data_IF_819836261851
#
_entry.id   IF_819836261851
#
_cell.length_a   1.000
_cell.length_b   1.000
_cell.length_c   1.000
_cell.angle_alpha   90.00
_cell.angle_beta   90.00
_cell.angle_gamma   90.00
#
_symmetry.space_group_name_H-M   'P 1'
#
loop_
_entity.id
_entity.type
_entity.pdbx_description
1 polymer ?
#
# COMPACT_ATOMS: atom_id res chain seq x y z
N UNK A 1 -0.12 19.53 -23.83
CA UNK A 1 0.49 19.38 -22.73
C UNK A 1 0.29 18.76 -21.46
N UNK A 2 -0.27 17.18 -21.88
CA UNK A 2 -0.84 16.81 -20.44
C UNK A 2 -0.53 15.50 -20.64
N UNK A 3 0.49 15.17 -20.18
CA UNK A 3 0.95 13.42 -20.32
C UNK A 3 1.79 13.39 -18.83
N UNK A 4 0.94 13.54 -18.07
CA UNK A 4 2.09 12.83 -15.97
C UNK A 4 0.71 12.87 -15.33
N UNK A 5 0.77 11.40 -14.75
CA UNK A 5 0.50 11.16 -13.29
C UNK A 5 -1.10 10.29 -13.44
N UNK A 6 -0.49 8.90 -14.05
CA UNK A 6 -1.38 8.15 -13.62
C UNK A 6 -0.43 6.81 -13.22
N UNK A 7 -0.19 6.86 -11.43
CA UNK A 7 0.17 6.31 -10.91
C UNK A 7 0.07 6.34 -8.96
N UNK A 8 -0.95 6.11 -9.04
CA UNK A 8 -2.12 6.43 -7.65
C UNK A 8 -2.16 5.13 -7.38
N UNK A 9 -1.61 4.34 -6.70
CA UNK A 9 -1.99 3.34 -5.89
C UNK A 9 -0.86 2.98 -5.17
N UNK A 10 -0.37 3.89 -3.95
CA UNK A 10 0.66 3.65 -2.62
C UNK A 10 2.32 3.19 -3.31
N UNK A 11 3.08 4.09 -3.78
CA UNK A 11 4.29 3.34 -3.46
C UNK A 11 4.87 4.59 -3.34
N UNK A 12 5.47 5.69 -2.47
CA UNK A 12 6.46 6.35 -2.46
C UNK A 12 7.64 5.66 -2.47
N UNK A 13 8.36 5.70 -3.57
CA UNK A 13 9.64 5.18 -3.42
C UNK A 13 10.85 6.07 -3.33
N UNK A 14 11.21 6.53 -2.13
CA UNK A 14 12.70 7.24 -2.28
C UNK A 14 13.50 7.17 -3.41
N UNK A 15 14.07 7.98 -3.91
CA UNK A 15 14.67 7.80 -4.77
C UNK A 15 16.05 7.85 -4.27
N UNK A 16 16.99 6.85 -4.61
CA UNK A 16 18.35 6.79 -3.88
C UNK A 16 19.02 7.06 -5.01
N UNK A 17 20.15 7.50 -5.16
CA UNK A 17 20.89 7.57 -6.32
C UNK A 17 21.81 6.41 -6.76
N UNK A 18 21.15 5.77 -7.92
CA UNK A 18 22.08 4.72 -8.25
C UNK A 18 23.49 5.38 -8.70
N UNK A 19 24.95 4.32 -8.35
CA UNK A 19 25.69 4.14 -8.43
C UNK A 19 25.65 4.09 -9.79
N UNK A 20 26.25 4.20 -11.04
CA UNK A 20 26.66 3.36 -12.33
C UNK A 20 28.11 2.69 -12.40
N UNK A 21 27.16 1.13 -12.47
CA UNK A 21 28.31 0.27 -12.70
C UNK A 21 28.30 0.00 -14.14
N UNK A 22 29.77 0.53 -14.74
CA UNK A 22 29.99 0.26 -16.41
C UNK A 22 30.36 -1.31 -16.64
N UNK A 23 29.21 -2.11 -17.43
CA UNK A 23 29.28 -3.17 -17.78
C UNK A 23 30.60 -3.08 -19.10
N UNK A 24 31.15 -4.25 -18.82
CA UNK A 24 32.15 -4.66 -20.35
C UNK A 24 31.51 -5.62 -20.88
N UNK A 25 31.51 -5.32 -21.92
CA UNK A 25 30.87 -6.76 -23.05
C UNK A 25 31.35 -7.89 -23.24
N UNK A 26 31.00 -9.14 -22.74
CA UNK A 26 31.37 -10.27 -22.85
C UNK A 26 30.90 -11.28 -23.87
N UNK A 27 31.06 -11.91 -25.17
CA UNK A 27 30.19 -12.45 -26.21
C UNK A 27 30.17 -13.62 -26.18
N UNK A 28 29.97 -14.13 -24.83
CA UNK A 28 30.03 -15.64 -25.09
C UNK A 28 28.70 -16.42 -24.07
N UNK A 29 27.73 -16.82 -24.57
CA UNK A 29 26.29 -16.71 -24.04
C UNK A 29 26.25 -17.85 -22.63
N UNK A 30 26.23 -17.90 -21.50
CA UNK A 30 26.18 -18.62 -20.68
C UNK A 30 25.10 -17.61 -19.62
N UNK A 31 23.64 -18.42 -19.63
CA UNK A 31 22.98 -17.60 -18.67
C UNK A 31 22.58 -17.42 -17.60
N UNK A 32 23.84 -17.75 -16.85
CA UNK A 32 23.91 -17.69 -15.29
C UNK A 32 24.90 -16.16 -15.64
N UNK A 33 23.66 -14.91 -15.34
CA UNK A 33 24.44 -13.79 -14.67
C UNK A 33 23.60 -14.17 -13.06
N UNK A 34 24.82 -13.79 -12.29
CA UNK A 34 24.36 -14.18 -10.61
C UNK A 34 23.68 -12.42 -10.70
N UNK A 35 22.33 -12.19 -9.98
CA UNK A 35 21.38 -11.52 -9.50
C UNK A 35 22.68 -10.65 -8.33
N UNK A 36 23.19 -9.65 -9.12
CA UNK A 36 23.56 -9.31 -7.56
C UNK A 36 22.91 -8.03 -6.99
N UNK A 37 22.16 -8.36 -5.83
CA UNK A 37 21.22 -7.62 -5.34
C UNK A 37 22.77 -6.36 -4.25
N UNK A 38 22.72 -5.49 -5.01
CA UNK A 38 23.59 -4.35 -4.10
C UNK A 38 22.41 -3.81 -3.16
N UNK A 39 21.95 -4.74 -2.27
CA UNK A 39 21.14 -4.37 -1.15
C UNK A 39 22.48 -3.04 -0.07
N UNK A 40 22.17 -2.16 0.25
CA UNK A 40 22.82 -1.33 1.68
C UNK A 40 23.06 -2.25 2.36
N UNK A 41 24.05 -2.95 2.94
CA UNK A 41 24.38 -3.36 4.09
C UNK A 41 23.74 -2.74 5.78
N UNK A 42 22.75 -3.48 6.41
CA UNK A 42 22.47 -2.87 7.95
C UNK A 42 23.33 -2.01 8.95
N UNK A 43 24.38 -2.91 8.28
CA UNK A 43 25.67 -2.80 9.48
C UNK A 43 25.66 -0.90 8.65
N UNK A 44 26.28 -0.52 7.38
CA UNK A 44 26.24 0.55 7.05
C UNK A 44 25.27 1.80 7.17
N UNK A 45 24.12 1.08 7.26
CA UNK A 45 23.10 2.41 7.69
C UNK A 45 23.16 2.84 9.15
N UNK A 46 23.44 1.68 10.24
CA UNK A 46 23.89 1.66 11.10
C UNK A 46 24.98 3.05 11.54
N UNK A 47 26.04 2.53 10.91
CA UNK A 47 27.47 3.56 10.92
C UNK A 47 27.08 4.75 10.22
N UNK A 48 26.15 5.02 8.97
CA UNK A 48 25.70 6.49 8.71
C UNK A 48 25.02 6.97 9.57
N UNK A 49 23.73 6.73 10.25
CA UNK A 49 23.06 6.70 11.35
C UNK A 49 24.11 7.51 12.64
N UNK A 50 24.74 6.56 13.15
CA UNK A 50 26.02 6.85 14.45
C UNK A 50 26.80 7.86 13.62
N UNK A 51 27.16 8.49 12.91
CA UNK A 51 28.29 9.69 12.18
C UNK A 51 27.41 10.39 11.95
N UNK A 52 26.22 10.52 11.75
CA UNK A 52 24.72 11.59 11.58
C UNK A 52 24.90 12.55 13.12
N UNK A 53 24.39 11.82 13.95
CA UNK A 53 24.01 12.04 15.26
C UNK A 53 25.58 12.36 16.28
N UNK A 54 26.39 11.35 15.89
CA UNK A 54 27.57 12.20 16.28
C UNK A 54 28.14 13.42 16.48
N UNK A 55 27.57 14.16 14.62
CA UNK A 55 28.23 15.57 14.02
C UNK A 55 26.74 16.44 14.15
N UNK A 56 26.00 15.85 15.19
CA UNK A 56 24.75 16.85 15.64
C UNK A 56 24.23 17.23 13.94
N UNK A 57 24.06 16.22 12.94
CA UNK A 57 23.57 16.54 11.41
C UNK A 57 21.79 17.42 11.87
N UNK A 58 21.18 18.10 11.12
CA UNK A 58 20.33 18.75 10.70
C UNK A 58 18.92 17.68 10.59
N UNK A 59 17.75 18.23 11.11
CA UNK A 59 16.40 16.95 11.42
C UNK A 59 16.11 16.64 10.36
N UNK A 60 16.47 17.16 8.70
CA UNK A 60 16.16 16.56 8.26
C UNK A 60 17.12 15.22 7.26
N UNK A 61 18.75 15.23 8.39
CA UNK A 61 19.29 14.05 7.61
C UNK A 61 19.31 13.29 8.80
N UNK A 62 19.13 13.75 10.64
CA UNK A 62 18.77 12.59 10.98
C UNK A 62 17.59 11.83 10.70
N UNK A 63 16.25 12.28 10.23
CA UNK A 63 15.41 11.56 9.58
C UNK A 63 15.72 11.01 8.60
N UNK A 64 16.61 11.10 7.77
CA UNK A 64 16.54 10.52 6.67
C UNK A 64 17.48 9.54 6.46
N UNK A 65 18.41 9.36 7.48
CA UNK A 65 19.49 8.31 7.86
C UNK A 65 18.21 6.91 8.80
N UNK A 66 17.99 7.57 9.74
CA UNK A 66 16.90 7.07 10.83
C UNK A 66 15.62 6.34 10.00
N UNK A 67 15.14 6.75 8.52
CA UNK A 67 13.70 5.96 8.06
C UNK A 67 14.75 5.26 7.07
N UNK A 68 15.84 5.39 6.49
CA UNK A 68 16.51 4.85 5.43
C UNK A 68 17.06 2.82 6.67
N UNK A 69 17.72 3.34 7.46
CA UNK A 69 17.90 2.22 8.33
C UNK A 69 16.45 1.37 8.98
N UNK A 70 15.83 2.01 9.54
CA UNK A 70 14.20 1.57 9.61
C UNK A 70 13.36 0.92 8.12
N UNK A 71 13.55 1.25 7.24
CA UNK A 71 13.40 0.75 6.19
C UNK A 71 14.41 -0.76 6.20
N UNK A 72 15.48 -0.83 6.06
CA UNK A 72 16.15 -2.17 6.37
C UNK A 72 15.70 -2.73 7.15
N UNK A 73 15.54 -2.43 8.44
CA UNK A 73 15.00 -3.38 9.17
C UNK A 73 13.86 -4.07 9.19
N UNK A 74 12.70 -3.45 8.66
CA UNK A 74 11.25 -3.53 7.90
C UNK A 74 11.59 -4.69 7.28
N UNK A 75 12.43 -4.21 5.96
CA UNK A 75 12.90 -5.55 4.91
C UNK A 75 13.53 -6.74 5.79
N UNK A 76 14.39 -6.55 6.34
CA UNK A 76 14.86 -8.23 7.32
C UNK A 76 13.31 -8.77 7.83
N UNK A 77 12.27 -8.07 7.91
CA UNK A 77 11.62 -8.48 9.07
C UNK A 77 11.80 -8.37 10.79
N UNK A 78 12.71 -7.15 11.33
CA UNK A 78 12.63 -6.69 12.44
C UNK A 78 11.81 -5.97 12.53
N UNK A 79 10.59 -5.84 12.58
CA UNK A 79 9.38 -4.96 12.42
C UNK A 79 9.87 -3.59 14.18
N UNK A 80 9.81 -4.90 15.14
CA UNK A 80 10.18 -3.90 16.28
C UNK A 80 11.60 -3.25 16.47
N UNK A 81 12.47 -3.68 15.97
CA UNK A 81 13.79 -3.11 15.99
C UNK A 81 13.40 -1.62 14.88
N UNK A 82 13.11 -1.97 14.04
CA UNK A 82 12.65 -0.83 12.71
C UNK A 82 11.48 0.39 13.56
N UNK A 83 10.46 0.21 14.07
CA UNK A 83 9.46 1.21 14.65
C UNK A 83 11.06 1.65 16.03
N UNK A 84 11.34 0.87 16.68
CA UNK A 84 12.36 1.77 17.71
C UNK A 84 13.03 2.75 17.04
N UNK A 85 13.94 2.45 15.87
CA UNK A 85 14.66 3.55 15.06
C UNK A 85 14.16 4.58 14.79
N UNK A 86 12.32 4.49 14.43
CA UNK A 86 11.63 5.63 14.29
C UNK A 86 11.32 6.44 15.59
N UNK A 87 10.79 5.61 16.27
CA UNK A 87 10.49 6.43 17.67
C UNK A 87 11.51 7.31 18.51
N UNK A 88 12.94 6.50 18.16
CA UNK A 88 14.33 7.77 18.65
C UNK A 88 14.27 8.64 17.86
N UNK A 89 14.19 8.33 16.42
CA UNK A 89 14.30 9.79 15.77
C UNK A 89 13.18 10.71 15.71
N UNK A 90 11.96 9.94 16.10
CA UNK A 90 10.68 11.18 16.68
C UNK A 90 10.91 12.20 17.86
N UNK A 91 11.48 11.32 18.71
CA UNK A 91 12.13 12.12 20.04
C UNK A 91 12.63 12.88 19.92
N UNK A 92 13.78 12.52 18.44
CA UNK A 92 14.80 13.82 18.46
C UNK A 92 14.23 15.19 17.80
N UNK A 93 13.10 14.81 16.84
CA UNK A 93 12.76 15.73 15.69
C UNK A 93 11.19 16.27 15.45
N UNK A 94 10.15 15.44 16.42
CA UNK A 94 8.90 16.03 16.31
C UNK A 94 8.89 17.39 16.39
N UNK A 95 9.84 18.23 17.29
CA UNK A 95 9.38 19.34 17.84
C UNK A 95 10.06 20.99 16.78
N UNK A 96 10.66 19.87 15.44
CA UNK A 96 11.22 20.97 14.32
C UNK A 96 10.38 20.86 13.41
N UNK A 97 8.74 20.15 14.07
CA UNK A 97 7.98 20.18 12.28
C UNK A 97 7.62 21.66 12.08
N UNK A 98 7.58 22.71 12.72
CA UNK A 98 7.53 24.43 12.13
C UNK A 98 8.74 24.21 10.69
N UNK A 99 9.88 23.97 10.84
CA UNK A 99 11.11 24.46 10.34
C UNK A 99 11.33 23.35 8.72
N UNK A 100 10.91 21.66 9.77
CA UNK A 100 10.80 20.53 8.67
C UNK A 100 9.51 19.86 8.55
N UNK A 101 8.41 20.19 7.81
CA UNK A 101 7.24 19.71 7.88
C UNK A 101 7.17 18.52 7.33
N UNK A 102 7.46 18.53 5.63
CA UNK A 102 7.89 17.02 5.16
C UNK A 102 8.37 16.10 5.75
N UNK A 103 9.63 16.33 6.43
CA UNK A 103 10.46 15.68 7.12
C UNK A 103 10.09 14.81 8.19
N UNK A 104 9.16 15.27 9.14
CA UNK A 104 8.62 15.23 10.34
C UNK A 104 7.33 14.46 9.96
N UNK A 105 6.85 14.49 9.30
CA UNK A 105 5.68 13.85 8.55
C UNK A 105 5.79 12.78 8.07
N UNK A 106 6.83 12.63 7.41
CA UNK A 106 7.70 11.10 6.56
C UNK A 106 7.50 9.89 7.87
N UNK A 107 8.30 10.71 8.92
CA UNK A 107 8.97 10.22 9.86
C UNK A 107 7.91 9.06 10.71
N UNK A 108 6.49 10.36 11.14
CA UNK A 108 5.20 9.79 11.35
C UNK A 108 4.91 8.86 10.58
N UNK A 109 4.61 8.87 9.67
CA UNK A 109 4.31 8.19 8.24
C UNK A 109 4.59 6.55 7.81
N UNK A 110 6.06 6.82 8.17
CA UNK A 110 6.54 5.74 8.50
C UNK A 110 6.12 4.72 9.31
N UNK A 111 6.28 5.24 11.13
CA UNK A 111 5.99 4.54 12.25
C UNK A 111 4.26 4.14 12.26
N UNK A 112 3.51 4.74 11.35
CA UNK A 112 2.04 4.41 11.20
C UNK A 112 1.77 3.11 10.52
N UNK A 113 2.91 3.01 8.96
CA UNK A 113 2.72 1.69 8.22
C UNK A 113 3.37 0.37 8.89
N UNK A 114 4.57 0.85 9.83
CA UNK A 114 4.97 -0.61 10.62
C UNK A 114 4.05 -1.13 11.92
N UNK A 115 3.37 0.18 12.13
CA UNK A 115 2.24 -0.18 13.22
C UNK A 115 1.13 -0.57 12.62
N UNK A 116 0.70 -0.65 11.76
CA UNK A 116 -0.30 -1.72 10.62
C UNK A 116 0.19 -2.97 10.43
N UNK A 117 1.45 -3.17 10.38
CA UNK A 117 1.70 -4.68 9.84
C UNK A 117 2.01 -5.21 11.54
N UNK A 118 2.05 -4.31 12.15
CA UNK A 118 2.22 -5.05 13.58
C UNK A 118 0.80 -5.17 14.52
N UNK A 119 0.09 -4.96 13.74
CA UNK A 119 -1.21 -4.93 14.14
C UNK A 119 -1.54 -3.85 15.41
N UNK A 120 -1.19 -3.02 15.74
CA UNK A 120 -1.18 -2.06 16.34
C UNK A 120 -2.37 -0.81 16.18
N UNK A 121 -3.32 -0.70 16.20
CA UNK A 121 -4.33 -0.50 15.36
C UNK A 121 -4.39 1.19 15.98
N UNK A 122 -4.33 1.04 17.51
CA UNK A 122 -4.40 2.58 18.45
C UNK A 122 -2.85 3.63 17.64
N UNK A 123 -2.13 2.99 17.77
CA UNK A 123 -0.89 3.74 17.09
C UNK A 123 -0.92 4.12 16.14
N UNK A 124 -1.07 2.87 14.86
CA UNK A 124 -1.60 3.36 13.48
C UNK A 124 -2.26 4.66 13.28
N UNK A 125 -3.77 4.32 14.16
CA UNK A 125 -4.35 6.02 13.80
C UNK A 125 -3.69 7.00 14.11
N UNK A 126 -3.20 7.08 15.46
CA UNK A 126 -2.44 8.52 16.08
C UNK A 126 -1.55 8.85 15.25
N UNK A 127 -0.48 7.99 14.98
CA UNK A 127 0.61 8.51 13.75
C UNK A 127 0.17 8.49 12.56
N UNK A 128 -0.93 8.54 12.02
CA UNK A 128 -2.00 8.97 10.79
C UNK A 128 -2.17 10.37 11.21
N UNK A 129 -3.08 10.56 12.46
CA UNK A 129 -3.75 12.08 12.62
C UNK A 129 -1.91 12.99 12.87
N UNK A 130 -0.97 12.62 13.67
CA UNK A 130 0.24 13.24 13.67
C UNK A 130 1.25 13.43 11.98
N UNK A 131 0.90 12.60 11.30
CA UNK A 131 1.14 13.10 9.80
C UNK A 131 0.72 14.69 9.81
N UNK A 132 -1.08 14.52 9.82
CA UNK A 132 -1.60 16.00 9.16
C UNK A 132 -0.93 17.42 10.20
N UNK A 133 -0.66 16.91 11.64
CA UNK A 133 -0.64 17.49 12.66
C UNK A 133 0.64 18.12 12.12
N UNK A 134 2.19 17.25 11.53
CA UNK A 134 3.25 17.56 11.53
C UNK A 134 3.23 18.44 10.09
N UNK A 135 2.54 18.18 9.57
CA UNK A 135 2.38 19.27 7.77
C UNK A 135 1.71 20.63 8.30
N UNK A 136 0.97 20.90 8.86
CA UNK A 136 -0.19 22.20 9.50
C UNK A 136 0.84 22.85 10.51
N UNK A 137 2.02 22.38 11.15
CA UNK A 137 2.74 22.90 11.97
C UNK A 137 3.76 24.09 11.40
N UNK A 138 3.95 23.67 10.19
CA UNK A 138 4.79 24.78 9.12
C UNK A 138 3.68 24.91 7.42
N UNK A 139 3.30 24.44 7.72
CA UNK A 139 2.34 24.64 6.18
C UNK A 139 0.96 24.65 6.48
N UNK A 140 0.32 25.84 5.29
CA UNK A 140 -1.11 26.53 5.47
C UNK A 140 -2.18 25.05 5.61
N UNK A 141 -3.32 25.38 5.67
CA UNK A 141 -4.53 24.42 5.72
C UNK A 141 -4.92 24.10 4.33
N UNK A 142 -4.91 25.08 3.32
CA UNK A 142 -5.04 24.51 2.22
C UNK A 142 -4.26 24.32 1.18
N UNK A 143 -2.89 23.61 1.74
CA UNK A 143 -1.39 23.48 1.11
C UNK A 143 -1.53 21.87 0.64
N UNK A 144 -1.40 21.73 -0.83
CA UNK A 144 -2.50 20.37 -1.70
C UNK A 144 -1.32 19.09 -0.60
N UNK A 145 0.15 19.54 0.26
CA UNK A 145 0.30 18.15 0.87
C UNK A 145 -0.31 18.07 1.73
N UNK A 146 -1.15 19.31 2.55
CA UNK A 146 -1.72 19.33 3.69
C UNK A 146 -3.29 18.37 3.29
N UNK A 147 -3.73 18.85 2.37
CA UNK A 147 -5.23 18.18 2.44
C UNK A 147 -4.63 16.34 1.31
N UNK A 148 -3.69 16.53 0.87
CA UNK A 148 -3.38 14.78 0.80
C UNK A 148 -3.19 13.78 1.74
N UNK A 149 -2.20 14.49 2.51
CA UNK A 149 -2.55 13.99 3.68
C UNK A 149 -3.62 13.80 4.81
N UNK A 150 -4.52 14.61 4.51
CA UNK A 150 -6.37 14.13 4.86
C UNK A 150 -6.57 13.18 4.24
N UNK A 151 -6.41 12.61 3.35
CA UNK A 151 -7.20 11.71 2.50
C UNK A 151 -6.33 10.61 3.23
N UNK A 152 -4.63 10.35 3.53
CA UNK A 152 -4.73 9.22 4.41
C UNK A 152 -5.29 8.67 5.48
N UNK A 153 -5.85 9.91 6.38
CA UNK A 153 -6.75 9.65 7.55
C UNK A 153 -8.13 9.23 6.97
N UNK A 154 -8.57 9.93 5.73
CA UNK A 154 -10.05 8.70 5.33
C UNK A 154 -9.69 7.58 5.10
N UNK A 155 -8.27 6.97 4.44
CA UNK A 155 -8.09 5.79 4.35
C UNK A 155 -7.90 4.81 5.74
N UNK A 156 -7.36 5.88 6.54
CA UNK A 156 -7.33 5.00 8.04
C UNK A 156 -9.00 4.45 8.50
N UNK A 157 -9.36 5.55 8.33
CA UNK A 157 -10.57 5.43 8.86
C UNK A 157 -11.34 4.28 8.17
N UNK A 158 -11.32 4.29 6.33
CA UNK A 158 -11.99 3.15 6.26
C UNK A 158 -11.14 1.54 6.41
N UNK A 159 -9.69 1.16 6.66
CA UNK A 159 -9.64 0.35 7.25
C UNK A 159 -9.91 -0.33 8.68
N UNK A 160 -9.89 0.57 9.10
CA UNK A 160 -10.78 0.29 10.66
C UNK A 160 -11.95 -0.06 10.96
N UNK A 161 -12.96 0.02 9.62
CA UNK A 161 -14.35 -0.39 9.23
C UNK A 161 -14.94 0.76 9.42
N UNK A 162 -14.77 2.11 9.55
CA UNK A 162 -15.40 3.65 9.89
C UNK A 162 -16.08 3.51 8.27
N UNK A 163 -16.38 3.24 7.37
CA UNK A 163 -17.37 3.47 6.53
C UNK A 163 -17.75 4.95 6.21
N UNK A 164 -18.89 5.27 7.17
CA UNK A 164 -19.55 6.47 6.91
C UNK A 164 -18.28 8.20 6.89
N UNK A 165 -17.44 7.43 8.11
CA UNK A 165 -16.39 8.64 8.57
C UNK A 165 -15.63 8.62 7.60
N UNK A 166 -15.23 7.50 6.66
CA UNK A 166 -14.06 7.46 5.68
C UNK A 166 -15.05 8.40 4.57
N UNK A 167 -16.35 8.05 4.25
CA UNK A 167 -16.61 8.84 3.28
C UNK A 167 -17.20 10.56 3.43
N UNK A 168 -17.59 10.22 4.37
CA UNK A 168 -17.63 12.29 5.11
C UNK A 168 -16.37 12.57 5.49
N UNK A 169 -15.35 12.07 5.44
CA UNK A 169 -13.53 12.98 5.27
C UNK A 169 -13.33 13.25 3.62
N UNK A 170 -13.41 12.02 2.99
CA UNK A 170 -13.39 12.64 1.41
C UNK A 170 -14.33 13.71 0.48
N UNK A 171 -15.17 13.56 1.37
CA UNK A 171 -16.27 14.67 0.98
C UNK A 171 -16.14 15.99 1.29
N UNK A 172 -15.72 16.04 2.38
CA UNK A 172 -15.46 17.24 3.15
C UNK A 172 -13.92 18.20 2.53
N UNK A 173 -13.16 16.70 1.88
CA UNK A 173 -11.50 17.02 1.48
C UNK A 173 -12.38 17.39 0.41
N UNK A 174 -12.87 17.09 -0.73
CA UNK A 174 -12.41 17.28 -2.18
C UNK A 174 -13.26 18.57 -2.25
N UNK A 175 -14.35 19.26 -1.29
CA UNK A 175 -14.99 20.36 -1.49
C UNK A 175 -13.99 21.23 -1.20
N UNK A 176 -13.30 21.08 0.23
CA UNK A 176 -11.86 22.17 0.13
C UNK A 176 -11.05 22.27 -0.98
N UNK A 177 -10.74 21.00 -1.09
CA UNK A 177 -9.46 20.92 -2.65
C UNK A 177 -10.58 21.41 -3.77
N UNK A 178 -11.28 21.65 -4.01
CA UNK A 178 -11.89 22.30 -5.00
C UNK A 178 -12.25 24.31 -4.58
N UNK A 179 -12.58 23.91 -3.74
CA UNK A 179 -12.11 25.53 -3.22
C UNK A 179 -10.72 26.02 -3.10
N UNK A 180 -9.97 25.52 -2.98
CA UNK A 180 -8.16 25.37 -2.86
C UNK A 180 -8.06 25.86 -4.81
N UNK A 181 -8.89 24.92 -5.94
CA UNK A 181 -8.50 25.16 -6.82
C UNK A 181 -7.09 23.51 -6.97
N UNK A 182 -7.20 22.58 -6.51
CA UNK A 182 -6.35 21.98 -6.04
C UNK A 182 -7.26 20.46 -6.61
N UNK A 183 -7.23 20.21 -8.05
CA UNK A 183 -7.95 19.49 -8.91
C UNK A 183 -7.66 18.42 -8.56
N UNK A 184 -6.03 17.68 -7.99
CA UNK A 184 -5.40 16.66 -8.06
C UNK A 184 -6.35 15.96 -6.88
N UNK A 185 -5.99 16.89 -5.54
CA UNK A 185 -6.56 16.28 -4.30
C UNK A 185 -7.82 16.14 -4.16
N UNK A 186 -8.46 17.01 -4.71
CA UNK A 186 -10.01 16.82 -5.41
C UNK A 186 -10.55 15.35 -5.61
N UNK A 187 -9.74 15.28 -7.37
CA UNK A 187 -10.28 13.86 -7.89
C UNK A 187 -9.67 12.67 -7.40
N UNK A 188 -9.00 12.49 -6.16
CA UNK A 188 -8.41 11.33 -5.56
C UNK A 188 -9.39 11.25 -4.50
N UNK A 189 -9.76 12.33 -3.67
CA UNK A 189 -10.75 12.14 -2.82
C UNK A 189 -11.63 11.55 -3.41
N UNK A 190 -12.71 11.95 -4.31
CA UNK A 190 -13.53 11.19 -4.94
C UNK A 190 -13.46 10.09 -5.32
N UNK A 191 -12.50 9.96 -6.08
CA UNK A 191 -12.02 8.49 -6.45
C UNK A 191 -12.32 7.62 -5.20
N UNK A 192 -11.83 8.36 -4.26
CA UNK A 192 -11.98 7.07 -2.92
C UNK A 192 -13.31 6.76 -2.48
N UNK A 193 -14.03 7.48 -3.02
CA UNK A 193 -15.09 7.15 -2.28
C UNK A 193 -16.05 6.13 -3.40
N UNK A 194 -15.47 6.17 -4.81
CA UNK A 194 -15.85 5.19 -5.59
C UNK A 194 -15.37 3.81 -5.12
N UNK A 195 -14.05 4.10 -4.77
CA UNK A 195 -12.94 2.87 -4.74
C UNK A 195 -13.43 1.77 -3.53
N UNK A 196 -13.70 2.80 -2.41
CA UNK A 196 -14.14 2.41 -0.67
C UNK A 196 -16.28 1.95 -1.16
N UNK A 197 -16.55 2.02 -1.80
CA UNK A 197 -17.90 1.60 -2.15
C UNK A 197 -17.53 0.52 -2.66
N UNK A 198 -16.60 0.01 -3.81
CA UNK A 198 -16.73 -0.75 -4.92
C UNK A 198 -16.09 -1.98 -4.19
N UNK A 199 -14.83 -1.38 -2.95
CA UNK A 199 -14.46 -2.64 -2.35
C UNK A 199 -15.38 -3.06 -1.18
N UNK A 200 -15.98 -2.88 -0.50
CA UNK A 200 -17.42 -2.91 0.51
C UNK A 200 -18.19 -4.27 -0.57
N UNK A 201 -18.66 -3.58 -1.76
CA UNK A 201 -19.76 -4.16 -2.67
C UNK A 201 -19.27 -6.13 -2.84
N UNK A 202 -17.87 -5.60 -2.64
CA UNK A 202 -16.77 -6.88 -3.50
C UNK A 202 -16.95 -7.61 -2.40
N UNK A 203 -16.89 -7.40 -1.21
CA UNK A 203 -16.76 -8.58 -0.19
C UNK A 203 -18.30 -9.65 -0.13
N UNK A 204 -18.88 -9.38 -1.30
CA UNK A 204 -20.26 -10.68 -1.71
C UNK A 204 -21.67 -10.75 -0.62
N UNK A 205 -21.39 -9.84 0.67
CA UNK A 205 -22.33 -9.85 1.48
C UNK A 205 -23.64 -9.37 0.99
N UNK A 206 -24.98 -9.85 1.07
CA UNK A 206 -26.30 -9.77 0.40
C UNK A 206 -26.80 -8.36 1.00
N UNK A 207 -26.29 -7.91 2.25
CA UNK A 207 -26.59 -6.32 3.21
C UNK A 207 -25.38 -5.54 2.43
N UNK A 208 -24.38 -5.69 1.51
CA UNK A 208 -23.73 -5.14 0.74
C UNK A 208 -24.25 -4.00 -1.06
N UNK A 209 -25.34 -4.75 -1.35
CA UNK A 209 -25.91 -4.46 -2.56
C UNK A 209 -25.58 -3.17 -3.19
N UNK A 210 -26.57 -2.54 -1.81
CA UNK A 210 -26.68 -0.86 -1.93
C UNK A 210 -25.14 -0.03 -1.62
N UNK A 211 -24.43 -0.76 -1.20
CA UNK A 211 -22.59 -0.43 -1.66
C UNK A 211 -22.46 -0.55 -3.06
N UNK A 212 -22.94 -1.12 -3.97
CA UNK A 212 -22.82 -1.19 -5.74
C UNK A 212 -23.52 -0.51 -6.26
N UNK A 213 -24.55 0.08 -5.68
CA UNK A 213 -25.64 1.51 -6.06
C UNK A 213 -24.61 2.76 -5.86
N UNK A 214 -24.13 2.87 -4.65
CA UNK A 214 -23.60 4.14 -4.26
C UNK A 214 -22.64 4.25 -5.15
N UNK A 215 -21.73 2.99 -5.18
CA UNK A 215 -19.91 2.96 -6.26
C UNK A 215 -20.68 3.49 -7.77
N UNK A 216 -21.58 2.89 -8.25
CA UNK A 216 -21.95 3.13 -9.75
C UNK A 216 -22.52 5.03 -9.74
N UNK A 217 -23.15 5.96 -9.07
CA UNK A 217 -23.56 7.05 -8.14
C UNK A 217 -22.47 7.94 -8.59
N UNK A 218 -21.60 7.55 -7.47
CA UNK A 218 -20.35 8.37 -7.22
C UNK A 218 -19.99 8.43 -8.55
N UNK A 219 -19.44 7.25 -9.00
CA UNK A 219 -18.26 7.48 -10.51
C UNK A 219 -19.01 7.71 -11.44
N UNK A 220 -20.61 8.37 -11.78
CA UNK A 220 -21.17 8.76 -12.16
C UNK A 220 -21.52 10.48 -12.42
N UNK A 221 -20.78 10.95 -11.13
CA UNK A 221 -20.74 12.21 -10.66
C UNK A 221 -19.73 12.34 -11.37
N UNK A 222 -18.14 11.75 -11.52
CA UNK A 222 -17.17 11.83 -11.92
C UNK A 222 -16.87 11.70 -13.31
N UNK A 223 -17.48 10.66 -13.87
CA UNK A 223 -17.62 10.69 -15.28
C UNK A 223 -18.40 12.22 -16.02
N UNK A 224 -19.73 12.86 -15.31
CA UNK A 224 -20.13 13.92 -15.69
C UNK A 224 -19.40 15.10 -15.84
N UNK A 225 -18.47 15.26 -15.13
CA UNK A 225 -17.52 16.22 -14.57
C UNK A 225 -17.49 16.52 -16.06
N UNK A 226 -17.36 18.64 -16.53
CA UNK A 226 -16.80 18.47 -17.66
C UNK A 226 -15.58 18.96 -17.67
N UNK A 227 -14.52 19.35 -15.96
CA UNK A 227 -13.37 19.66 -15.81
C UNK A 227 -12.42 18.40 -16.31
N UNK A 228 -11.79 18.97 -17.55
CA UNK A 228 -10.95 18.24 -18.58
C UNK A 228 -9.82 17.54 -17.22
N UNK A 229 -9.53 18.05 -16.38
CA UNK A 229 -8.61 17.73 -15.23
C UNK A 229 -8.98 16.74 -14.71
N UNK A 230 -10.69 16.15 -14.48
CA UNK A 230 -11.32 14.99 -13.70
C UNK A 230 -11.01 13.66 -15.04
N UNK A 231 -10.68 14.26 -16.35
CA UNK A 231 -11.42 13.08 -17.19
C UNK A 231 -9.93 11.71 -16.36
N UNK A 232 -9.17 11.73 -15.95
CA UNK A 232 -8.16 10.30 -15.91
C UNK A 232 -8.63 10.13 -14.68
N UNK A 233 -9.11 10.83 -13.72
CA UNK A 233 -10.44 10.25 -12.45
C UNK A 233 -11.78 9.40 -12.62
N UNK A 234 -12.01 9.95 -13.65
CA UNK A 234 -13.21 9.59 -14.34
C UNK A 234 -13.18 8.01 -15.26
N UNK A 235 -11.83 7.89 -15.62
CA UNK A 235 -11.71 6.64 -16.42
C UNK A 235 -11.52 5.56 -15.43
N UNK A 236 -10.38 6.23 -14.40
CA UNK A 236 -10.68 5.08 -12.97
C UNK A 236 -11.56 5.42 -12.43
N UNK A 237 -12.94 5.81 -11.93
CA UNK A 237 -14.15 5.91 -11.32
C UNK A 237 -14.60 4.45 -12.15
N UNK A 238 -14.59 4.41 -13.50
CA UNK A 238 -15.42 3.35 -14.59
C UNK A 238 -15.00 1.99 -14.44
N UNK A 239 -13.55 2.37 -14.49
CA UNK A 239 -12.80 0.99 -14.37
C UNK A 239 -12.66 0.10 -13.13
N UNK A 240 -13.02 1.35 -11.70
CA UNK A 240 -13.33 0.31 -10.73
C UNK A 240 -14.99 -0.26 -10.13
N UNK A 241 -15.95 0.25 -11.33
CA UNK A 241 -17.41 -0.01 -11.53
C UNK A 241 -17.37 -1.20 -12.26
N UNK A 242 -16.61 -1.41 -13.06
CA UNK A 242 -16.17 -2.33 -13.91
C UNK A 242 -15.82 -3.56 -13.61
N UNK A 243 -15.25 -3.63 -12.81
CA UNK A 243 -14.40 -3.88 -11.79
C UNK A 243 -14.97 -5.03 -10.80
N UNK A 244 -16.62 -4.78 -10.67
CA UNK A 244 -17.93 -4.59 -9.40
C UNK A 244 -18.44 -6.14 -11.00
N UNK A 245 -18.48 -5.72 -11.90
CA UNK A 245 -19.08 -6.97 -12.62
C UNK A 245 -18.22 -8.09 -12.91
N UNK A 246 -16.99 -7.68 -13.19
CA UNK A 246 -16.14 -8.83 -12.85
C UNK A 246 -15.79 -9.77 -12.09
N UNK A 247 -16.61 -9.50 -10.50
CA UNK A 247 -15.92 -10.29 -9.41
C UNK A 247 -16.47 -11.77 -9.27
N UNK A 248 -17.35 -12.04 -9.97
CA UNK A 248 -17.55 -13.81 -9.75
C UNK A 248 -16.63 -14.58 -10.63
N UNK A 249 -15.14 -13.86 -11.26
CA UNK A 249 -14.53 -14.78 -12.07
C UNK A 249 -14.89 -14.80 -13.55
N UNK A 250 -15.91 -13.69 -13.79
CA UNK A 250 -16.20 -13.81 -15.37
C UNK A 250 -15.36 -13.64 -15.88
N UNK A 251 -14.02 -14.38 -16.90
CA UNK A 251 -13.29 -13.94 -17.80
C UNK A 251 -13.81 -12.80 -18.75
N UNK A 252 -15.06 -12.94 -19.60
CA UNK A 252 -15.68 -12.34 -20.44
C UNK A 252 -15.41 -10.93 -19.98
N UNK A 253 -15.77 -11.00 -18.53
CA UNK A 253 -15.99 -9.28 -17.91
C UNK A 253 -14.41 -8.76 -17.45
N UNK A 254 -13.96 -9.68 -17.34
CA UNK A 254 -12.17 -9.71 -17.19
C UNK A 254 -11.89 -8.44 -18.36
N UNK A 255 -11.86 -9.60 -19.23
CA UNK A 255 -11.12 -8.91 -20.75
C UNK A 255 -11.56 -7.99 -21.07
N UNK A 256 -13.27 -7.65 -20.84
CA UNK A 256 -13.52 -6.38 -21.41
C UNK A 256 -12.52 -5.11 -20.14
N UNK A 257 -12.90 -5.36 -19.14
CA UNK A 257 -11.98 -4.25 -18.03
C UNK A 257 -10.56 -4.58 -18.78
N UNK A 258 -9.73 -5.09 -19.37
CA UNK A 258 -8.62 -5.18 -20.04
C UNK A 258 -8.43 -4.27 -21.47
N UNK A 259 -9.25 -4.66 -22.12
CA UNK A 259 -9.62 -3.96 -23.24
C UNK A 259 -10.03 -2.53 -22.95
N UNK A 260 -11.23 -1.98 -22.15
CA UNK A 260 -11.25 -0.78 -21.91
C UNK A 260 -10.35 0.02 -21.10
N UNK A 261 -9.24 -0.67 -20.37
CA UNK A 261 -8.29 -0.30 -19.95
C UNK A 261 -6.94 0.58 -21.02
N UNK A 262 -6.80 -0.71 -21.65
CA UNK A 262 -6.43 -0.48 -23.02
C UNK A 262 -6.74 0.46 -24.19
N UNK A 263 -8.29 1.01 -24.52
CA UNK A 263 -8.73 2.33 -25.10
C UNK A 263 -8.64 3.19 -24.54
N UNK A 264 -8.53 3.29 -23.25
CA UNK A 264 -8.16 4.49 -22.43
C UNK A 264 -7.23 5.22 -22.42
N UNK A 265 -5.98 4.91 -23.35
CA UNK A 265 -4.42 5.39 -23.41
C UNK A 265 -4.15 5.22 -22.26
N UNK A 266 -4.13 4.39 -21.41
CA UNK A 266 -3.82 4.56 -19.65
C UNK A 266 -2.90 3.07 -19.90
N UNK A 267 -1.60 2.69 -19.57
CA UNK A 267 -0.56 2.00 -19.38
C UNK A 267 0.82 2.37 -20.19
N UNK A 268 0.83 3.62 -20.41
CA UNK A 268 2.09 4.35 -21.30
C UNK A 268 3.33 4.05 -20.07
N UNK A 269 2.55 3.75 -18.84
CA UNK A 269 3.77 3.86 -17.86
C UNK A 269 4.56 2.73 -17.59
N UNK A 270 5.77 2.15 -17.58
CA UNK A 270 6.66 1.12 -17.13
C UNK A 270 5.55 0.05 -16.20
N UNK A 271 5.10 0.59 -15.57
CA UNK A 271 4.40 -0.01 -13.94
C UNK A 271 3.35 -0.97 -14.26
N UNK A 272 3.08 -1.85 -13.69
CA UNK A 272 2.42 -2.95 -13.36
C UNK A 272 1.05 -2.38 -12.78
N UNK A 273 0.00 -2.53 -13.41
CA UNK A 273 -1.38 -1.62 -13.03
C UNK A 273 -2.20 -3.34 -12.95
N UNK A 274 -2.53 -3.33 -11.36
CA UNK A 274 -3.63 -4.71 -11.05
C UNK A 274 -5.03 -3.82 -11.62
N UNK A 275 -5.25 -4.43 -12.49
CA UNK A 275 -6.92 -4.00 -13.07
C UNK A 275 -7.95 -4.86 -12.94
N UNK A 276 -7.44 -6.06 -12.53
CA UNK A 276 -8.09 -7.17 -11.54
C UNK A 276 -7.99 -8.17 -10.37
N UNK A 277 -8.11 -8.06 -9.40
CA UNK A 277 -7.47 -8.86 -8.35
C UNK A 277 -9.10 -10.06 -7.59
N UNK A 278 -8.72 -11.03 -7.71
CA UNK A 278 -10.18 -12.21 -7.54
C UNK A 278 -10.57 -11.32 -5.83
N UNK A 279 -11.32 -11.63 -5.02
CA UNK A 279 -11.50 -11.75 -3.65
C UNK A 279 -10.70 -12.87 -3.04
N UNK A 280 -9.86 -12.35 -2.28
CA UNK A 280 -9.17 -13.27 -1.16
C UNK A 280 -10.08 -14.18 -0.40
N UNK A 281 -10.21 -15.30 -1.05
CA UNK A 281 -10.77 -16.54 -0.06
C UNK A 281 -10.07 -16.61 1.11
N UNK A 282 -11.04 -16.14 1.94
CA UNK A 282 -10.50 -17.25 2.89
C UNK A 282 -10.15 -16.54 4.44
N UNK A 283 -10.81 -15.20 4.51
CA UNK A 283 -10.19 -14.25 5.96
C UNK A 283 -11.76 -14.05 5.98
N UNK A 284 -12.64 -13.85 5.25
CA UNK A 284 -14.43 -13.58 5.39
C UNK A 284 -15.20 -15.08 4.68
N UNK A 285 -14.69 -15.78 4.37
CA UNK A 285 -15.50 -16.62 3.59
C UNK A 285 -15.55 -17.83 4.58
N UNK A 286 -16.44 -18.02 5.18
CA UNK A 286 -16.94 -18.98 5.99
C UNK A 286 -17.23 -20.04 5.06
N UNK A 287 -16.32 -21.13 4.54
CA UNK A 287 -16.48 -22.84 4.06
C UNK A 287 -16.75 -22.26 2.89
N UNK A 288 -16.04 -22.39 2.29
CA UNK A 288 -16.49 -22.79 0.65
C UNK A 288 -15.58 -23.70 0.13
N UNK A 289 -15.08 -24.54 1.01
CA UNK A 289 -14.25 -25.67 0.88
C UNK A 289 -12.91 -25.19 0.41
N UNK A 290 -12.50 -24.18 -0.37
CA UNK A 290 -11.43 -24.07 -1.31
C UNK A 290 -10.12 -23.76 -0.34
N UNK A 291 -10.27 -24.19 1.01
CA UNK A 291 -9.17 -24.03 1.68
C UNK A 291 -8.82 -24.77 2.96
N UNK A 292 -8.01 -26.08 3.31
CA UNK A 292 -8.28 -26.85 3.49
C UNK A 292 -8.63 -26.64 5.43
N UNK A 293 -9.20 -27.38 6.41
CA UNK A 293 -10.23 -26.68 7.49
C UNK A 293 -8.75 -26.47 8.58
N UNK A 294 -7.73 -27.03 8.44
CA UNK A 294 -6.58 -27.27 9.28
C UNK A 294 -6.04 -25.91 9.40
N UNK A 295 -5.65 -25.35 8.10
CA UNK A 295 -5.45 -23.73 7.43
C UNK A 295 -6.05 -23.14 8.30
N UNK A 296 -7.29 -23.20 8.02
CA UNK A 296 -8.49 -22.40 8.62
C UNK A 296 -8.49 -22.31 10.25
N UNK A 297 -8.20 -22.92 10.81
CA UNK A 297 -8.28 -23.16 12.17
C UNK A 297 -6.90 -22.81 12.57
N UNK A 298 -5.87 -22.32 12.01
CA UNK A 298 -4.55 -21.95 12.40
C UNK A 298 -4.65 -20.40 12.19
N UNK A 299 -5.50 -20.15 11.26
CA UNK A 299 -4.88 -18.37 10.93
C UNK A 299 -6.77 -17.83 12.18
N UNK A 300 -8.10 -18.64 12.30
CA UNK A 300 -8.68 -18.14 12.74
C UNK A 300 -8.09 -18.23 14.50
N UNK A 301 -7.11 -19.21 15.02
CA UNK A 301 -6.84 -19.35 16.57
C UNK A 301 -5.96 -18.22 16.35
N UNK A 302 -5.30 -17.73 15.53
CA UNK A 302 -4.55 -16.46 15.87
C UNK A 302 -2.92 -16.84 16.35
N UNK A 303 -2.92 -18.08 16.08
CA UNK A 303 -1.19 -19.21 16.40
C UNK A 303 -0.19 -18.64 15.27
N UNK A 304 -0.77 -17.88 13.93
CA UNK A 304 -0.05 -17.55 13.24
C UNK A 304 -0.14 -16.03 12.64
N UNK A 305 -0.37 -15.65 13.66
CA UNK A 305 -0.33 -13.89 13.54
C UNK A 305 1.01 -13.00 14.28
N UNK A 306 1.43 -12.40 13.00
CA UNK A 306 2.64 -11.71 13.43
C UNK A 306 3.42 -12.16 12.19
N UNK A 307 3.02 -13.17 11.59
CA UNK A 307 4.06 -14.05 10.70
C UNK A 307 4.33 -13.50 9.34
N UNK A 308 5.11 -12.78 8.49
CA UNK A 308 5.51 -12.35 7.52
C UNK A 308 5.89 -13.26 5.73
N UNK A 309 5.63 -12.98 5.25
CA UNK A 309 6.25 -13.79 4.20
C UNK A 309 6.32 -12.77 2.51
N UNK A 310 7.72 -12.75 2.03
CA UNK A 310 8.17 -12.15 0.88
C UNK A 310 7.50 -12.78 -0.56
N UNK A 311 6.46 -12.95 -1.44
CA UNK A 311 6.19 -13.60 -2.45
C UNK A 311 6.61 -12.90 -3.58
N UNK A 312 7.00 -13.62 -4.68
CA UNK A 312 7.49 -13.25 -5.95
C UNK A 312 6.29 -13.87 -7.14
N UNK A 313 6.30 -13.23 -7.84
CA UNK A 313 5.85 -13.62 -9.22
C UNK A 313 6.09 -12.68 -10.35
N UNK A 314 5.88 -13.32 -11.54
CA UNK A 314 6.60 -12.54 -12.69
C UNK A 314 4.98 -12.22 -13.03
N UNK A 315 4.89 -10.91 -14.01
CA UNK A 315 3.50 -10.38 -14.49
C UNK A 315 3.85 -10.44 -15.61
N UNK A 316 3.12 -11.31 -16.57
CA UNK A 316 3.37 -11.20 -17.73
C UNK A 316 3.13 -10.14 -19.06
N UNK A 317 4.16 -10.16 -20.23
CA UNK A 317 3.36 -8.81 -21.03
C UNK A 317 2.12 -8.80 -21.27
N UNK A 318 1.08 -9.96 -21.14
CA UNK A 318 0.18 -10.03 -21.82
C UNK A 318 -1.40 -9.43 -20.42
N UNK A 319 -0.67 -9.20 -19.22
CA UNK A 319 -1.12 -8.99 -17.91
C UNK A 319 -1.42 -10.15 -16.71
N UNK A 320 -1.35 -11.33 -17.27
CA UNK A 320 -1.53 -12.71 -16.62
C UNK A 320 -0.20 -12.76 -15.78
N UNK A 321 -0.50 -13.51 -14.85
CA UNK A 321 0.43 -13.72 -13.42
C UNK A 321 1.42 -15.62 -13.80
N UNK A 322 2.21 -15.43 -13.47
CA UNK A 322 3.04 -16.56 -13.40
C UNK A 322 4.17 -16.75 -12.51
N UNK A 323 4.92 -18.17 -11.98
CA UNK A 323 5.81 -18.15 -11.43
C UNK A 323 5.41 -17.78 -9.96
N UNK A 324 4.37 -18.06 -9.39
CA UNK A 324 3.95 -17.71 -7.55
C UNK A 324 4.61 -17.86 -6.68
N UNK A 325 5.62 -18.18 -6.06
CA UNK A 325 6.53 -18.36 -5.17
C UNK A 325 6.79 -17.85 -3.71
N UNK A 326 6.75 -18.65 -2.60
CA UNK A 326 7.50 -17.49 -1.57
C UNK A 326 8.85 -17.76 -1.38
N UNK A 327 9.12 -16.17 -1.52
CA UNK A 327 11.06 -16.52 -1.34
C UNK A 327 11.10 -16.29 -0.06
N UNK A 328 10.58 -16.23 0.84
CA UNK A 328 11.18 -15.90 2.15
C UNK A 328 9.90 -15.87 3.27
N UNK A 329 10.09 -16.06 4.00
CA UNK A 329 9.24 -15.77 5.48
C UNK A 329 9.92 -15.81 6.86
N UNK A 330 9.37 -15.43 7.75
CA UNK A 330 9.56 -15.18 9.02
C UNK A 330 8.78 -14.92 9.97
N UNK A 331 9.15 -14.08 11.41
CA UNK A 331 8.12 -14.15 12.30
C UNK A 331 8.55 -12.62 13.01
N UNK A 332 7.78 -11.59 12.37
CA UNK A 332 7.24 -10.27 13.04
C UNK A 332 7.09 -10.18 14.72
N UNK A 333 7.56 -9.12 15.56
CA UNK A 333 7.13 -8.98 16.61
C UNK A 333 5.67 -8.34 16.79
N UNK A 334 4.76 -9.68 17.53
CA UNK A 334 3.85 -9.29 18.06
C UNK A 334 3.86 -8.37 19.19
N UNK A 335 2.81 -6.97 18.73
CA UNK A 335 2.25 -6.20 20.02
C UNK A 335 0.95 -6.80 20.81
N UNK A 336 1.56 -7.37 21.76
CA UNK A 336 0.19 -7.94 22.78
C UNK A 336 1.14 -9.53 23.33
N UNK A 337 0.52 -10.24 24.54
CA UNK A 337 0.74 -11.27 25.47
C UNK A 337 0.92 -12.60 24.48
N UNK A 338 0.13 -12.25 23.19
CA UNK A 338 0.34 -13.77 22.53
C UNK A 338 1.59 -14.38 22.16
N UNK A 339 1.81 -15.39 22.75
CA UNK A 339 2.66 -16.22 22.39
C UNK A 339 2.68 -16.54 21.31
N UNK A 340 3.13 -16.36 19.71
CA UNK A 340 2.84 -17.33 18.60
C UNK A 340 3.55 -18.28 18.19
N UNK A 341 3.72 -19.06 17.27
CA UNK A 341 4.07 -19.98 16.78
C UNK A 341 5.86 -19.70 16.88
N UNK A 342 6.42 -20.05 17.11
CA UNK A 342 8.14 -19.74 17.05
C UNK A 342 8.50 -20.29 15.77
N UNK A 343 8.14 -20.95 15.00
CA UNK A 343 8.49 -21.31 13.71
C UNK A 343 7.60 -20.89 12.71
N UNK A 344 7.99 -20.33 11.61
CA UNK A 344 7.14 -20.09 10.10
C UNK A 344 6.30 -21.02 9.78
N UNK A 345 5.48 -20.71 9.42
CA UNK A 345 4.35 -21.55 8.79
C UNK A 345 3.94 -21.47 7.76
N UNK A 346 4.50 -21.61 6.24
CA UNK A 346 3.76 -21.16 4.93
C UNK A 346 2.28 -21.57 4.80
N UNK A 347 1.82 -22.21 5.67
CA UNK A 347 0.30 -22.63 4.96
C UNK A 347 0.02 -21.44 4.47
N UNK A 348 -0.42 -20.63 5.16
CA UNK A 348 -1.30 -19.45 6.01
C UNK A 348 -1.01 -18.48 4.36
N UNK A 349 -0.13 -18.66 3.50
CA UNK A 349 0.05 -18.17 2.40
C UNK A 349 -0.30 -18.67 1.27
N UNK A 350 -1.33 -19.82 1.45
CA UNK A 350 -1.81 -20.38 0.55
C UNK A 350 -3.26 -19.37 -0.46
N UNK A 351 -3.78 -18.97 0.26
CA UNK A 351 -5.00 -17.82 -0.24
C UNK A 351 -4.60 -16.62 -0.97
N UNK A 352 -3.37 -16.39 -0.34
CA UNK A 352 -2.41 -15.35 -1.05
C UNK A 352 -2.29 -14.81 -2.76
N UNK A 353 -1.29 -16.67 -2.32
CA UNK A 353 -0.86 -17.52 -3.70
C UNK A 353 -1.95 -17.64 -4.81
N UNK A 354 -3.30 -18.33 -4.40
CA UNK A 354 -4.14 -18.20 -5.28
C UNK A 354 -4.99 -17.04 -5.72
N UNK A 355 -4.38 -15.86 -4.73
CA UNK A 355 -5.47 -14.61 -5.08
C UNK A 355 -4.18 -14.23 -6.05
N UNK A 356 -3.16 -14.31 -6.16
CA UNK A 356 -1.82 -13.60 -6.77
C UNK A 356 -2.39 -14.16 -8.35
N UNK A 357 -2.20 -15.68 -8.32
CA UNK A 357 -2.13 -16.47 -9.56
C UNK A 357 -3.21 -15.88 -10.66
N UNK A 358 -4.12 -15.49 -9.53
CA UNK A 358 -5.60 -15.12 -10.57
C UNK A 358 -6.11 -13.49 -10.81
N UNK A 359 -4.96 -12.88 -10.78
CA UNK A 359 -4.61 -10.89 -11.22
C UNK A 359 -4.54 -11.15 -12.15
N UNK A 360 -5.25 -10.15 -13.34
CA UNK A 360 -5.06 -9.51 -14.06
C UNK A 360 -4.59 -7.78 -13.85
N UNK A 361 -3.84 -7.96 -14.75
CA UNK A 361 -2.75 -6.53 -15.16
C UNK A 361 -2.71 -6.02 -16.04
N UNK A 362 -2.79 -4.67 -15.88
CA UNK A 362 -2.94 -4.16 -17.70
C UNK A 362 -1.40 -4.84 -18.70
N UNK A 363 -1.70 -4.97 -19.86
CA UNK A 363 -0.40 -5.76 -20.69
C UNK A 363 0.27 -4.31 -20.37
N UNK A 364 1.46 -4.69 -20.45
CA UNK A 364 3.05 -4.14 -20.34
C UNK A 364 3.32 -3.72 -21.38
N UNK A 365 3.98 -2.28 -21.85
CA UNK A 365 4.49 -1.92 -22.66
C UNK A 365 5.80 -2.50 -23.36
N UNK A 366 5.95 -2.56 -24.57
CA UNK A 366 6.69 -3.31 -25.13
C UNK A 366 6.73 -4.75 -26.06
N UNK A 367 8.04 -5.64 -25.55
CA UNK A 367 7.98 -6.66 -26.11
C UNK A 367 7.07 -8.00 -25.77
N UNK A 368 6.07 -8.70 -26.43
CA UNK A 368 5.05 -9.39 -26.27
C UNK A 368 5.43 -10.54 -25.76
N UNK A 369 6.51 -11.25 -26.67
CA UNK A 369 7.67 -12.31 -26.11
C UNK A 369 8.61 -11.99 -24.92
N UNK A 370 9.08 -11.08 -24.31
CA UNK A 370 9.90 -11.04 -23.36
C UNK A 370 9.05 -11.38 -21.73
N UNK A 371 10.04 -11.46 -20.90
CA UNK A 371 10.52 -12.48 -19.58
C UNK A 371 8.86 -11.26 -18.65
N UNK A 372 8.64 -10.07 -19.10
CA UNK A 372 7.97 -9.40 -18.07
C UNK A 372 8.07 -8.59 -17.11
N UNK A 373 7.84 -8.70 -16.26
CA UNK A 373 8.04 -7.81 -14.75
C UNK A 373 7.86 -8.85 -13.30
N UNK A 374 8.83 -8.88 -12.89
CA UNK A 374 9.05 -9.47 -11.59
C UNK A 374 8.66 -8.47 -10.49
N UNK A 375 7.61 -8.70 -9.89
CA UNK A 375 7.14 -8.41 -8.53
C UNK A 375 7.79 -9.38 -7.37
N UNK A 376 7.97 -8.05 -6.34
CA UNK A 376 7.78 -9.07 -4.71
C UNK A 376 7.14 -8.49 -3.71
N UNK A 377 6.52 -8.83 -3.00
CA UNK A 377 5.21 -8.83 -2.49
C UNK A 377 5.51 -8.97 -1.11
N UNK A 378 5.56 -8.25 -0.16
CA UNK A 378 5.20 -8.71 1.28
C UNK A 378 3.97 -8.67 1.99
N UNK A 379 3.67 -9.67 2.45
CA UNK A 379 2.17 -9.99 3.34
C UNK A 379 2.82 -10.21 4.87
N UNK A 380 1.93 -9.45 5.49
CA UNK A 380 2.06 -9.57 6.88
C UNK A 380 0.82 -9.73 7.88
N UNK A 381 0.54 -11.58 7.98
CA UNK A 381 -0.71 -11.97 8.82
C UNK A 381 -0.95 -11.00 9.96
N UNK A 382 -1.68 -10.05 10.20
CA UNK A 382 -1.81 -9.34 11.12
C UNK A 382 -3.21 -9.66 11.98
N UNK A 383 -4.14 -9.15 13.19
CA UNK A 383 -4.79 -8.55 13.55
C UNK A 383 -5.40 -7.74 14.36
N UNK A 384 -5.63 -6.58 13.98
CA UNK A 384 -6.30 -5.32 14.78
C UNK A 384 -7.12 -5.75 16.28
N UNK A 385 -6.92 -5.26 17.22
CA UNK A 385 -7.68 -5.34 18.38
C UNK A 385 -8.31 -3.80 18.21
N UNK A 386 -9.33 -3.90 17.96
CA UNK A 386 -10.03 -2.93 17.45
C UNK A 386 -10.62 -2.49 19.31
N UNK A 387 -10.38 -1.36 19.75
CA UNK A 387 -10.49 -0.58 21.08
C UNK A 387 -11.69 -0.72 21.12
N UNK A 388 -12.91 -1.33 21.62
CA UNK A 388 -14.02 -1.32 22.14
C UNK A 388 -14.67 -0.26 22.74
N UNK A 389 -15.07 1.09 22.32
CA UNK A 389 -16.05 1.79 22.82
C UNK A 389 -17.42 1.59 23.26
N UNK A 390 -16.91 0.78 24.54
CA UNK A 390 -17.87 0.35 24.84
C UNK A 390 -18.79 1.81 25.89
N UNK A 391 -19.92 1.40 26.44
CA UNK A 391 -21.10 3.03 26.40
C UNK A 391 -20.38 3.18 27.67
N UNK A 392 -19.42 3.25 28.48
CA UNK A 392 -18.85 3.60 29.82
C UNK A 392 -17.54 4.34 29.14
N UNK A 393 -17.88 5.25 29.47
CA UNK A 393 -16.45 6.13 29.39
C UNK A 393 -15.39 6.24 29.83
N UNK A 394 -15.02 5.16 30.84
CA UNK A 394 -13.90 4.80 31.15
C UNK A 394 -13.14 3.67 31.19
N UNK A 395 -12.02 3.61 30.57
CA UNK A 395 -11.03 2.83 30.35
C UNK A 395 -10.83 1.76 30.69
N UNK A 396 -11.97 1.10 30.20
CA UNK A 396 -11.67 -0.52 30.04
C UNK A 396 -11.64 -1.11 28.37
N UNK A 397 -9.82 -0.86 28.34
CA UNK A 397 -9.78 -1.87 27.20
C UNK A 397 -10.13 -3.40 27.34
N UNK A 398 -11.80 -3.55 26.95
CA UNK A 398 -11.92 -4.57 25.96
C UNK A 398 -11.65 -4.98 24.93
N UNK A 399 -10.44 -5.69 25.00
CA UNK A 399 -9.83 -6.26 23.65
C UNK A 399 -10.96 -7.17 23.15
N UNK A 400 -11.74 -6.81 22.38
CA UNK A 400 -12.37 -7.37 21.29
C UNK A 400 -11.56 -8.51 19.96
N UNK A 401 -11.68 -9.89 20.26
CA UNK A 401 -11.32 -10.24 19.31
C UNK A 401 -11.20 -9.74 17.66
N UNK A 402 -10.02 -9.41 16.78
CA UNK A 402 -10.11 -8.81 16.11
C UNK A 402 -9.67 -9.93 14.68
N UNK A 403 -10.55 -9.87 13.83
CA UNK A 403 -10.57 -10.79 12.76
C UNK A 403 -9.17 -11.07 12.14
N UNK A 404 -8.10 -11.89 11.73
CA UNK A 404 -7.34 -12.31 10.83
C UNK A 404 -7.11 -11.43 9.75
N UNK A 405 -5.64 -10.27 9.30
CA UNK A 405 -6.13 -9.49 8.35
C UNK A 405 -4.75 -9.54 7.33
N UNK A 406 -4.66 -9.88 6.19
CA UNK A 406 -3.21 -9.38 5.51
C UNK A 406 -2.95 -7.76 5.53
N UNK A 407 -1.61 -7.54 6.07
CA UNK A 407 -1.04 -6.09 5.47
C UNK A 407 -0.31 -6.57 4.19
N UNK A 408 -0.32 -5.36 2.83
CA UNK A 408 0.97 -6.16 2.07
C UNK A 408 1.33 -4.74 1.94
N UNK A 409 2.62 -5.21 1.51
CA UNK A 409 3.59 -4.16 1.13
C UNK A 409 3.81 -4.31 -0.10
N UNK A 410 4.38 -3.42 -1.20
CA UNK A 410 4.83 -3.84 -2.43
C UNK A 410 6.48 -3.44 -2.36
N UNK A 411 7.56 -4.02 -2.40
CA UNK A 411 8.73 -4.78 -2.21
C UNK A 411 9.64 -4.30 -3.87
N UNK A 412 8.81 -4.25 -4.50
CA UNK A 412 9.35 -4.39 -6.12
C UNK A 412 10.11 -3.31 -6.40
N UNK A 413 11.23 -3.15 -7.11
CA UNK A 413 12.09 -1.89 -7.63
C UNK A 413 11.57 -1.85 -8.87
N UNK A 414 10.85 -1.10 -8.80
CA UNK A 414 10.30 0.26 -10.07
C UNK A 414 11.54 0.22 -10.92
N UNK A 415 11.83 0.02 -11.83
CA UNK A 415 12.97 0.21 -13.22
C UNK A 415 12.77 1.99 -13.05
N UNK A 416 13.78 2.21 -13.18
CA UNK A 416 14.26 3.98 -12.91
C UNK A 416 13.64 4.66 -14.28
N UNK A 417 12.62 5.39 -14.19
CA UNK A 417 12.03 6.22 -15.38
C UNK A 417 12.85 6.36 -15.97
N UNK A 418 12.69 6.20 -17.61
CA UNK A 418 13.87 6.51 -18.65
C UNK A 418 13.77 8.02 -18.58
N UNK A 419 15.04 8.56 -19.22
CA UNK A 419 15.53 9.85 -19.22
C UNK A 419 14.31 10.65 -19.75
N UNK A 420 13.50 11.11 -19.19
CA UNK A 420 12.83 12.28 -19.36
C UNK A 420 13.37 12.87 -20.92
N UNK A 421 12.13 12.67 -22.07
CA UNK A 421 13.06 13.44 -23.31
C UNK A 421 12.38 14.93 -22.69
N UNK A 422 13.74 16.04 -22.73
CA UNK A 422 14.14 16.91 -22.47
C UNK A 422 13.60 17.56 -23.87
N UNK A 423 12.56 17.64 -24.58
CA UNK A 423 12.68 18.48 -25.71
C UNK A 423 12.81 19.49 -25.40
N UNK A 424 13.39 20.47 -26.08
CA UNK A 424 14.00 21.97 -26.32
C UNK A 424 12.58 22.58 -26.71
#
# INVERSE_FOLDING_TARGET
MLRRNFAVLIALATAIPAASAQTRDDPSGSYDKPIVITGVRLSDLKDALAKCLDRKCPPDQDIAASTALAEQEFVEGKYQDARTTLKASLGRNKGYAKGYPEPVASLFRADSRIAAHMGAGDEYRIETFAVVSALKAGLPNDDARVLAAEIEVGDMLARMGQIDAAVQQYHALAERAAKANLPYVEGMARLRVVALYAQVASQNKQNFVAYAVEARDAASQLTKDRDPRMKGFAIAADLLVTRLAAKNGDQAAVDRLVAAYVAAGAGADSRPVVLYSPPMKGIDAVYDGSIPGPVWSKINSGELIGQWADISFWVKPDGTVDDVDVLRGGIGALTGPRKGNPNFDEIWTMPIIQQIKGRRYAPLPGDRNGPGMLRVERYTLTAWLAGGNGPSGKGSRIQTSSAPRYEMLDLSVNPPSGPGNTSK
#
